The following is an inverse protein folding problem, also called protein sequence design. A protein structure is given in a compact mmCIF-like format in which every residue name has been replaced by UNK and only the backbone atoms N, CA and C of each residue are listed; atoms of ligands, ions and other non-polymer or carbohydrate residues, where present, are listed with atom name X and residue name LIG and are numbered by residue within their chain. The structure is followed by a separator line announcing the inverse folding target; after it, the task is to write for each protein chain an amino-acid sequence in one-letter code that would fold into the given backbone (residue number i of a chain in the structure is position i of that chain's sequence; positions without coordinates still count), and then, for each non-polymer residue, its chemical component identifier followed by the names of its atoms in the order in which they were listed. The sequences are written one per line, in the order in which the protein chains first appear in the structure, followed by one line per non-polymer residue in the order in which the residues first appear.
data_IF_401161811001
#
_entry.id   IF_401161811001
#
_cell.length_a   1.000
_cell.length_b   1.000
_cell.length_c   1.000
_cell.angle_alpha   90.00
_cell.angle_beta   90.00
_cell.angle_gamma   90.00
#
_symmetry.space_group_name_H-M   'P 1'
#
loop_
_entity.id
_entity.type
_entity.pdbx_description
1 polymer ?
#
# COMPACT_ATOMS: atom_id res chain seq x y z
N UNK A 1 28.15 -8.58 46.60
CA UNK A 1 28.32 -9.02 45.53
C UNK A 1 27.36 -9.04 44.50
N UNK A 2 27.81 -7.89 43.09
CA UNK A 2 26.63 -7.46 42.64
C UNK A 2 26.11 -8.41 41.72
N UNK A 3 24.23 -8.43 41.87
CA UNK A 3 23.94 -9.62 41.03
C UNK A 3 24.31 -9.36 39.48
N UNK A 4 24.15 -10.75 38.68
CA UNK A 4 24.29 -10.69 37.60
C UNK A 4 23.32 -9.87 37.00
N UNK A 5 21.80 -9.89 36.88
CA UNK A 5 21.09 -9.19 36.20
C UNK A 5 21.30 -7.24 36.66
N UNK A 6 21.92 -6.93 37.37
CA UNK A 6 22.14 -6.07 38.32
C UNK A 6 23.37 -5.52 36.66
N UNK A 7 24.39 -5.91 36.68
CA UNK A 7 25.14 -6.41 35.71
C UNK A 7 25.00 -5.96 34.32
N UNK A 8 23.90 -6.50 34.04
CA UNK A 8 23.27 -7.16 32.71
C UNK A 8 22.33 -5.71 32.38
N UNK A 9 21.50 -5.06 33.38
CA UNK A 9 20.60 -3.77 33.25
C UNK A 9 21.73 -2.56 33.35
N UNK A 10 22.95 -2.75 33.86
CA UNK A 10 24.18 -1.38 33.85
C UNK A 10 24.65 -1.47 32.40
N UNK A 11 24.92 -2.44 31.91
CA UNK A 11 26.00 -2.74 30.47
C UNK A 11 24.42 -2.09 29.18
N UNK A 12 23.74 -2.06 29.69
CA UNK A 12 22.46 -2.21 28.45
C UNK A 12 22.56 -0.59 28.80
N UNK A 13 22.42 -0.06 29.59
CA UNK A 13 22.08 1.33 30.26
C UNK A 13 23.62 2.05 29.64
N UNK A 14 24.37 1.55 29.78
CA UNK A 14 25.66 2.25 29.35
C UNK A 14 25.71 2.18 27.56
N UNK A 15 25.37 1.12 26.79
CA UNK A 15 24.79 0.83 25.77
C UNK A 15 24.14 0.49 24.88
N UNK A 16 23.45 1.28 24.05
CA UNK A 16 22.12 1.93 23.45
C UNK A 16 22.41 0.34 22.00
N UNK A 17 21.06 -0.21 22.21
CA UNK A 17 20.93 -1.06 21.17
C UNK A 17 22.15 -2.28 21.17
N UNK A 18 22.03 -2.87 22.28
CA UNK A 18 22.63 -3.57 22.56
C UNK A 18 21.98 -5.31 22.37
N UNK A 19 22.77 -6.42 21.40
CA UNK A 19 22.43 -7.42 21.37
C UNK A 19 22.54 -8.75 22.72
N UNK A 20 21.81 -9.72 22.53
CA UNK A 20 22.07 -10.98 23.28
C UNK A 20 23.27 -11.50 23.55
N UNK A 21 24.73 -11.51 22.00
CA UNK A 21 25.52 -11.62 22.06
C UNK A 21 26.63 -11.05 22.71
N UNK A 22 26.30 -9.20 22.36
CA UNK A 22 27.51 -8.24 23.22
C UNK A 22 27.09 -8.48 24.59
N UNK A 23 25.89 -8.78 25.25
CA UNK A 23 25.93 -9.11 26.55
C UNK A 23 26.24 -9.94 27.13
N UNK A 24 27.15 -11.14 25.92
CA UNK A 24 27.01 -12.40 26.89
C UNK A 24 29.01 -12.28 26.36
N UNK A 25 28.85 -12.01 25.35
CA UNK A 25 30.78 -11.61 25.60
C UNK A 25 31.24 -10.76 26.23
N UNK A 26 31.01 -9.70 26.25
CA UNK A 26 31.38 -8.56 26.87
C UNK A 26 31.19 -8.63 28.17
N UNK A 27 30.35 -9.51 28.91
CA UNK A 27 29.96 -9.57 30.30
C UNK A 27 30.72 -11.30 30.57
N UNK A 28 31.31 -11.76 29.59
CA UNK A 28 31.59 -13.14 29.95
C UNK A 28 30.69 -14.14 30.40
N UNK A 29 29.21 -14.08 30.24
CA UNK A 29 28.58 -15.16 30.43
C UNK A 29 27.73 -15.77 29.51
N UNK A 30 27.23 -17.22 29.25
CA UNK A 30 26.47 -17.99 28.56
C UNK A 30 25.31 -17.12 27.86
N UNK A 31 25.21 -17.10 26.53
CA UNK A 31 24.34 -16.49 25.82
C UNK A 31 22.81 -17.11 26.49
N UNK A 32 22.59 -18.72 26.88
CA UNK A 32 21.43 -18.66 27.44
C UNK A 32 20.69 -17.94 28.72
N UNK A 33 21.95 -18.00 29.43
CA UNK A 33 21.34 -16.68 31.08
C UNK A 33 21.58 -15.57 30.48
N UNK A 34 22.48 -14.90 29.45
CA UNK A 34 22.13 -13.79 28.89
C UNK A 34 20.31 -13.23 28.73
N UNK A 35 20.28 -14.25 27.98
CA UNK A 35 19.00 -14.28 26.77
C UNK A 35 17.85 -14.42 28.00
N UNK A 36 17.94 -15.14 28.78
CA UNK A 36 16.75 -15.43 29.99
C UNK A 36 16.76 -13.87 31.06
N UNK A 37 17.89 -13.28 31.31
CA UNK A 37 17.93 -12.08 31.99
C UNK A 37 17.68 -10.91 31.98
N UNK A 38 17.88 -10.60 30.12
CA UNK A 38 17.65 -9.46 29.15
C UNK A 38 15.70 -10.17 28.83
N UNK A 39 15.36 -11.03 29.21
CA UNK A 39 13.92 -11.22 28.89
C UNK A 39 13.14 -10.95 30.05
N UNK A 40 13.89 -11.31 31.38
CA UNK A 40 13.21 -10.61 32.51
C UNK A 40 13.18 -9.20 33.30
N UNK A 41 14.27 -8.82 32.58
CA UNK A 41 14.51 -7.17 32.60
C UNK A 41 13.80 -6.55 31.96
N UNK A 42 12.88 -7.53 30.40
CA UNK A 42 11.70 -6.70 29.71
C UNK A 42 10.65 -6.29 30.55
N UNK A 43 10.45 -7.97 31.07
CA UNK A 43 8.68 -8.40 31.28
C UNK A 43 8.90 -7.47 32.42
N UNK A 44 10.23 -6.90 33.45
CA UNK A 44 9.81 -6.31 34.56
C UNK A 44 9.75 -4.91 34.76
N UNK A 45 9.79 -4.56 32.93
CA UNK A 45 9.34 -3.01 32.55
C UNK A 45 10.76 -2.24 32.54
N UNK A 46 11.96 -2.77 32.81
CA UNK A 46 13.32 -1.63 32.77
C UNK A 46 13.72 -2.09 31.35
N UNK A 47 13.71 -2.70 30.73
CA UNK A 47 14.23 -2.73 29.39
C UNK A 47 12.99 -2.57 28.42
N UNK A 48 13.76 -2.52 26.70
CA UNK A 48 12.32 -2.63 25.82
C UNK A 48 13.47 -3.48 25.22
N UNK A 49 12.64 -4.01 23.63
CA UNK A 49 13.72 -5.00 23.28
C UNK A 49 12.70 -4.37 21.61
N UNK A 50 13.81 -4.71 20.57
CA UNK A 50 13.09 -4.13 19.24
C UNK A 50 12.47 -5.52 18.62
N UNK A 51 11.53 -5.25 17.52
CA UNK A 51 10.88 -6.16 17.22
C UNK A 51 11.86 -6.86 15.81
N UNK A 52 13.03 -6.89 15.76
CA UNK A 52 13.87 -7.22 14.85
C UNK A 52 14.60 -8.47 15.21
N UNK A 53 15.31 -9.16 13.91
CA UNK A 53 16.27 -10.29 14.12
C UNK A 53 17.99 -9.52 13.80
N UNK A 54 18.63 -9.00 14.36
CA UNK A 54 19.32 -9.96 15.92
C UNK A 54 18.09 -8.83 16.70
N UNK A 55 17.46 -9.15 17.76
CA UNK A 55 16.59 -8.67 18.64
C UNK A 55 17.93 -7.58 19.95
N UNK A 56 17.33 -6.64 19.85
CA UNK A 56 18.55 -5.24 20.35
C UNK A 56 17.80 -5.04 21.53
N UNK A 57 18.45 -4.50 23.01
CA UNK A 57 17.92 -4.14 23.79
C UNK A 57 18.11 -3.26 24.40
N UNK A 58 17.10 -2.55 24.99
CA UNK A 58 17.65 -0.88 25.65
C UNK A 58 16.53 -0.02 26.59
N UNK A 59 17.02 0.84 27.02
CA UNK A 59 16.22 1.19 28.68
C UNK A 59 15.41 1.98 27.71
N UNK A 60 14.10 1.71 28.54
CA UNK A 60 12.75 2.37 28.30
C UNK A 60 11.87 3.43 28.48
N UNK A 61 12.89 4.36 29.12
CA UNK A 61 12.98 5.51 28.91
C UNK A 61 13.71 6.87 28.17
N UNK A 62 14.70 5.95 27.29
CA UNK A 62 14.75 7.15 26.00
C UNK A 62 14.33 6.99 24.62
N UNK A 63 12.94 8.18 24.43
CA UNK A 63 13.04 8.30 23.48
C UNK A 63 14.32 9.27 22.97
N UNK A 64 14.79 8.70 21.80
CA UNK A 64 16.15 9.62 21.42
C UNK A 64 16.15 9.02 19.92
N UNK A 65 15.68 10.46 19.27
CA UNK A 65 16.60 10.41 17.88
C UNK A 65 17.40 10.33 17.69
N UNK A 66 17.94 9.43 16.32
CA UNK A 66 19.55 9.62 15.82
C UNK A 66 19.20 8.70 14.47
N UNK A 67 19.45 9.28 13.27
CA UNK A 67 20.07 8.25 12.13
C UNK A 67 20.73 7.82 12.13
N UNK A 68 21.18 6.61 11.28
CA UNK A 68 22.09 6.16 10.78
C UNK A 68 21.72 4.61 9.97
N UNK A 69 22.32 4.86 8.40
CA UNK A 69 21.95 3.72 7.63
C UNK A 69 22.90 2.37 7.88
N UNK A 70 22.33 1.68 7.57
CA UNK A 70 22.56 0.05 6.83
C UNK A 70 21.39 -0.77 6.04
N UNK A 71 21.63 -0.80 5.28
CA UNK A 71 20.78 -1.51 4.26
C UNK A 71 21.02 -3.16 5.06
N UNK A 72 19.86 -4.12 4.89
CA UNK A 72 19.54 -5.17 5.27
C UNK A 72 18.15 -5.03 4.63
N UNK A 73 17.90 -6.26 3.29
CA UNK A 73 16.53 -6.63 2.70
C UNK A 73 15.63 -6.73 3.77
N UNK A 74 14.34 -6.30 4.43
CA UNK A 74 13.35 -6.81 5.39
C UNK A 74 12.32 -6.89 4.30
N UNK A 75 11.72 -8.19 3.79
CA UNK A 75 10.27 -8.30 3.52
C UNK A 75 9.46 -8.13 4.79
N UNK A 76 8.82 -6.91 5.30
CA UNK A 76 7.70 -6.44 6.06
C UNK A 76 7.00 -6.24 4.94
N UNK A 77 5.64 -6.88 5.20
CA UNK A 77 4.38 -6.40 4.38
C UNK A 77 4.37 -4.94 4.75
N UNK A 78 4.90 -4.07 3.49
CA UNK A 78 4.90 -2.39 3.54
C UNK A 78 3.29 -2.31 3.75
N UNK A 79 2.91 -2.10 5.00
CA UNK A 79 1.77 -0.83 4.43
C UNK A 79 2.41 -0.26 3.64
N UNK A 80 1.71 0.54 2.69
CA UNK A 80 1.84 0.61 1.42
C UNK A 80 1.26 2.12 2.09
N UNK A 81 2.19 3.34 2.04
CA UNK A 81 2.02 4.58 2.74
C UNK A 81 1.32 5.22 1.47
N UNK A 82 -0.61 5.46 1.39
CA UNK A 82 -0.69 5.55 0.44
C UNK A 82 0.12 6.75 -0.15
N UNK A 83 0.69 7.00 -1.70
CA UNK A 83 1.19 8.25 -1.76
C UNK A 83 0.55 9.29 -1.40
N UNK A 84 1.77 10.19 -0.65
CA UNK A 84 1.37 11.45 -0.26
C UNK A 84 -0.56 11.92 -0.05
N UNK A 85 -0.68 11.97 0.98
CA UNK A 85 -2.17 12.68 1.40
C UNK A 85 -2.01 14.05 0.62
N UNK A 86 -1.32 14.35 -0.02
CA UNK A 86 -1.48 16.41 -0.22
C UNK A 86 -1.80 16.12 -1.73
N UNK A 87 -2.41 15.49 -2.73
CA UNK A 87 -2.39 15.76 -4.16
C UNK A 87 -3.99 15.87 -4.50
N UNK A 88 -4.98 15.77 -3.94
CA UNK A 88 -6.44 15.73 -3.64
C UNK A 88 -6.67 16.87 -3.08
N UNK A 89 -7.05 18.25 -3.24
CA UNK A 89 -7.41 19.17 -2.45
C UNK A 89 -8.59 19.25 -2.00
N UNK A 90 -8.71 18.88 -0.52
CA UNK A 90 -10.19 19.19 0.08
C UNK A 90 -11.12 19.83 -0.57
N UNK A 91 -11.04 20.59 -1.57
CA UNK A 91 -11.71 21.76 -2.30
C UNK A 91 -13.10 20.75 -2.61
N UNK A 92 -14.57 21.41 -2.45
CA UNK A 92 -15.74 20.63 -2.39
C UNK A 92 -16.20 20.22 -4.11
N UNK A 93 -15.43 20.43 -4.83
CA UNK A 93 -15.16 19.83 -6.65
C UNK A 93 -15.72 18.45 -6.38
N UNK A 94 -16.04 18.26 -7.62
CA UNK A 94 -15.80 16.66 -8.19
C UNK A 94 -14.69 16.05 -8.32
N UNK A 95 -14.36 15.26 -7.39
CA UNK A 95 -12.54 14.70 -7.26
C UNK A 95 -12.06 13.79 -8.68
N UNK A 96 -13.13 13.36 -9.54
CA UNK A 96 -12.58 13.07 -10.95
C UNK A 96 -12.11 14.35 -11.83
N UNK A 97 -12.69 15.61 -11.07
CA UNK A 97 -12.03 16.49 -12.37
C UNK A 97 -10.78 16.71 -12.12
N UNK A 98 -10.33 16.61 -11.20
CA UNK A 98 -8.53 16.83 -10.88
C UNK A 98 -7.68 15.08 -11.71
N UNK A 99 -8.39 14.43 -12.24
CA UNK A 99 -7.80 13.09 -13.49
C UNK A 99 -8.20 13.97 -14.47
N UNK A 100 -6.98 13.70 -15.28
CA UNK A 100 -6.18 14.02 -16.78
C UNK A 100 -7.01 13.30 -17.55
N UNK A 101 -7.71 13.85 -18.68
CA UNK A 101 -9.14 13.18 -19.27
C UNK A 101 -9.85 12.65 -18.90
N UNK A 102 -10.20 13.13 -18.05
CA UNK A 102 -11.77 13.01 -16.73
C UNK A 102 -13.23 12.91 -18.06
N UNK A 103 -12.64 14.28 -19.18
CA UNK A 103 -13.65 14.60 -19.79
C UNK A 103 -13.63 14.30 -21.05
N UNK A 104 -12.23 13.53 -21.64
CA UNK A 104 -11.88 12.81 -22.87
C UNK A 104 -11.60 11.11 -22.51
N UNK A 105 -10.23 10.81 -22.54
CA UNK A 105 -10.20 9.45 -22.93
C UNK A 105 -10.74 8.53 -21.23
N UNK A 106 -10.48 9.32 -20.29
CA UNK A 106 -10.76 8.49 -18.86
C UNK A 106 -12.22 8.79 -18.82
N UNK A 107 -13.23 9.65 -19.45
CA UNK A 107 -14.67 9.70 -19.15
C UNK A 107 -15.52 8.34 -19.08
N UNK A 108 -15.40 7.61 -20.02
CA UNK A 108 -16.04 6.49 -19.38
C UNK A 108 -15.95 5.88 -18.02
N UNK A 109 -14.62 5.73 -18.12
CA UNK A 109 -14.24 4.96 -16.28
C UNK A 109 -14.52 6.31 -15.33
N UNK A 110 -14.37 7.04 -15.61
CA UNK A 110 -15.52 8.17 -14.58
C UNK A 110 -16.78 7.73 -14.41
N UNK A 111 -17.33 7.58 -15.52
CA UNK A 111 -18.85 7.82 -15.75
C UNK A 111 -19.45 5.82 -14.85
N UNK A 112 -18.56 5.06 -15.52
CA UNK A 112 -18.89 3.98 -14.87
C UNK A 112 -18.37 3.47 -13.09
N UNK A 113 -17.47 4.55 -12.95
CA UNK A 113 -16.76 4.61 -11.12
C UNK A 113 -18.20 5.43 -10.31
N UNK A 114 -18.81 6.61 -10.98
CA UNK A 114 -19.54 6.89 -10.32
C UNK A 114 -21.02 6.29 -10.04
N UNK A 115 -21.08 5.64 -10.53
CA UNK A 115 -22.14 5.09 -11.33
C UNK A 115 -22.07 3.51 -10.10
N UNK A 116 -20.74 3.29 -10.35
CA UNK A 116 -20.61 2.34 -9.18
C UNK A 116 -21.05 2.60 -7.49
N UNK A 117 -19.84 3.59 -7.88
CA UNK A 117 -20.21 4.32 -6.15
C UNK A 117 -21.60 4.51 -5.59
N UNK A 118 -22.44 5.31 -6.32
CA UNK A 118 -23.63 5.60 -6.05
C UNK A 118 -24.75 4.86 -6.61
N UNK A 119 -25.00 3.74 -6.72
CA UNK A 119 -25.93 2.92 -7.18
C UNK A 119 -26.44 2.74 -5.71
N UNK A 120 -27.88 2.26 -5.24
CA UNK A 120 -28.53 2.19 -4.25
C UNK A 120 -28.51 0.76 -4.07
N UNK A 121 -28.26 0.17 -3.04
CA UNK A 121 -28.55 0.64 -1.72
C UNK A 121 -27.12 1.02 -1.28
N UNK A 122 -26.24 0.13 -1.26
CA UNK A 122 -24.93 -0.03 -0.95
C UNK A 122 -23.82 0.13 -1.87
N UNK A 123 -23.58 0.75 -3.36
CA UNK A 123 -23.21 0.56 -4.39
C UNK A 123 -23.22 -0.90 -5.34
N UNK A 124 -22.05 -1.18 -6.23
CA UNK A 124 -21.39 -1.95 -7.00
C UNK A 124 -20.43 -2.26 -6.68
N UNK A 125 -20.00 -3.44 -6.70
CA UNK A 125 -18.74 -4.35 -6.43
C UNK A 125 -17.77 -3.94 -7.87
N UNK A 126 -16.79 -3.69 -8.50
CA UNK A 126 -16.39 -3.24 -10.16
C UNK A 126 -14.87 -3.45 -9.62
N UNK A 127 -14.23 -4.11 -10.90
CA UNK A 127 -13.24 -4.47 -11.65
C UNK A 127 -12.41 -3.25 -12.27
N UNK A 128 -11.45 -2.84 -12.09
CA UNK A 128 -10.58 -1.97 -13.19
C UNK A 128 -9.69 -2.72 -13.60
N UNK A 129 -9.54 -2.24 -15.33
CA UNK A 129 -8.57 -3.08 -15.90
C UNK A 129 -7.88 -2.03 -16.84
N UNK A 130 -6.87 -2.63 -16.93
CA UNK A 130 -5.56 -2.27 -18.02
C UNK A 130 -4.20 -2.53 -17.58
N UNK A 131 -3.31 -1.73 -18.49
CA UNK A 131 -2.09 -2.18 -17.97
C UNK A 131 -1.09 -1.97 -16.87
N UNK A 132 -0.47 -2.43 -16.94
CA UNK A 132 0.40 -2.31 -15.49
C UNK A 132 1.18 -0.72 -16.06
N UNK A 133 1.21 0.29 -14.97
CA UNK A 133 1.69 1.31 -14.51
C UNK A 133 -0.03 2.51 -15.25
N UNK A 134 -0.91 1.92 -15.93
CA UNK A 134 -2.02 3.12 -16.23
C UNK A 134 -2.42 3.80 -15.05
N UNK A 135 -2.13 3.78 -13.82
CA UNK A 135 -2.82 4.43 -12.43
C UNK A 135 -4.42 3.84 -12.12
N UNK A 136 -4.22 2.47 -12.02
CA UNK A 136 -5.59 1.95 -11.53
C UNK A 136 -5.61 2.11 -10.29
N UNK A 137 -4.58 1.47 -9.41
CA UNK A 137 -4.19 2.30 -8.07
C UNK A 137 -4.67 3.83 -7.40
N UNK A 138 -4.67 4.74 -8.24
CA UNK A 138 -4.72 6.27 -8.41
C UNK A 138 -6.28 6.60 -8.20
N UNK A 139 -6.89 5.39 -9.10
CA UNK A 139 -8.09 5.73 -9.72
C UNK A 139 -9.16 4.99 -8.65
N UNK A 140 -8.76 4.05 -8.08
CA UNK A 140 -9.38 3.33 -6.63
C UNK A 140 -9.28 4.45 -5.62
N UNK A 141 -8.14 4.91 -5.36
CA UNK A 141 -8.30 6.36 -4.39
C UNK A 141 -8.92 7.17 -4.95
N UNK A 142 -9.13 7.79 -5.98
CA UNK A 142 -10.10 8.75 -6.45
C UNK A 142 -11.42 8.48 -6.58
N UNK A 143 -12.17 7.27 -6.44
CA UNK A 143 -13.46 6.34 -6.44
C UNK A 143 -13.71 6.75 -4.96
N UNK A 144 -13.10 6.03 -4.15
CA UNK A 144 -13.19 5.72 -2.94
C UNK A 144 -12.60 7.73 -2.05
N UNK A 145 -12.07 8.40 -2.47
CA UNK A 145 -12.46 10.26 -2.15
C UNK A 145 -13.83 10.51 -2.47
N UNK A 146 -14.31 10.11 -3.45
CA UNK A 146 -15.64 10.23 -3.93
C UNK A 146 -16.39 10.03 -3.57
N UNK A 147 -16.45 8.83 -2.90
CA UNK A 147 -17.40 7.83 -2.14
C UNK A 147 -17.85 8.40 -0.97
N UNK A 148 -16.53 9.12 0.07
CA UNK A 148 -16.34 9.88 0.97
C UNK A 148 -17.22 11.26 0.47
N UNK A 149 -17.07 11.82 -0.49
CA UNK A 149 -17.33 13.44 -0.67
C UNK A 149 -18.83 13.22 -0.66
N UNK A 150 -19.26 12.19 -1.70
CA UNK A 150 -20.72 11.68 -1.61
C UNK A 150 -21.17 11.35 0.00
N UNK A 151 -20.52 11.30 0.56
CA UNK A 151 -21.26 10.47 2.11
C UNK A 151 -21.95 9.40 1.86
N UNK A 152 -21.10 8.53 0.69
CA UNK A 152 -21.55 6.93 0.69
C UNK A 152 -20.04 6.04 2.10
N UNK A 153 -19.37 6.60 1.73
CA UNK A 153 -18.67 6.21 3.13
C UNK A 153 -18.07 7.01 3.78
N UNK A 154 -18.23 6.94 5.53
CA UNK A 154 -17.63 7.80 6.74
C UNK A 154 -16.44 9.04 6.26
N UNK A 155 -16.47 9.91 6.84
CA UNK A 155 -14.95 10.58 6.38
C UNK A 155 -13.66 10.18 7.27
N UNK A 156 -14.08 9.21 8.17
CA UNK A 156 -12.78 8.64 9.39
C UNK A 156 -12.58 7.63 9.01
N UNK A 157 -13.25 6.70 7.58
CA UNK A 157 -12.70 5.56 6.73
C UNK A 157 -11.64 5.67 5.75
N UNK A 158 -10.79 4.79 6.24
CA UNK A 158 -9.45 4.56 5.02
C UNK A 158 -9.84 3.32 4.48
N UNK A 159 -9.01 3.56 3.16
CA UNK A 159 -9.22 2.71 2.08
C UNK A 159 -8.90 1.52 2.46
N UNK A 160 -9.00 0.41 2.36
CA UNK A 160 -8.30 -0.77 2.64
C UNK A 160 -7.11 -1.33 1.33
N UNK A 161 -6.48 -1.81 0.77
CA UNK A 161 -5.06 -1.91 0.15
C UNK A 161 -4.54 -3.39 -0.02
N UNK A 162 -4.96 -4.01 -0.53
CA UNK A 162 -4.07 -5.62 -0.46
C UNK A 162 -3.81 -6.08 -2.34
N UNK A 163 -2.12 -5.90 -1.93
CA UNK A 163 -1.98 -6.55 -3.16
C UNK A 163 -1.71 -7.67 -3.56
N UNK A 164 -2.64 -8.63 -4.00
CA UNK A 164 -2.69 -10.03 -3.99
C UNK A 164 -1.19 -10.80 -4.46
N UNK A 165 -0.53 -9.79 -5.35
CA UNK A 165 1.08 -10.34 -5.91
C UNK A 165 1.64 -10.86 -4.64
N UNK A 166 1.53 -9.63 -3.88
CA UNK A 166 2.77 -9.64 -2.70
C UNK A 166 2.81 -11.59 -2.12
N UNK A 167 1.86 -11.97 -2.05
CA UNK A 167 1.51 -13.37 -1.51
C UNK A 167 0.99 -14.59 -2.70
N UNK A 168 1.49 -14.18 -4.03
CA UNK A 168 0.73 -15.02 -4.89
C UNK A 168 1.89 -16.16 -4.59
N UNK A 169 2.70 -16.35 -4.24
CA UNK A 169 3.57 -17.64 -3.87
C UNK A 169 3.25 -18.63 -2.39
N UNK A 170 2.20 -18.03 -1.42
CA UNK A 170 1.90 -18.41 -0.43
C UNK A 170 0.24 -17.99 -0.54
N UNK A 171 -0.77 -19.19 -0.89
CA UNK A 171 -2.28 -18.57 -0.83
C UNK A 171 -2.67 -18.95 0.50
N UNK A 172 -2.11 -19.82 1.64
CA UNK A 172 -2.72 -19.55 2.80
C UNK A 172 -2.38 -18.48 3.37
N UNK A 173 -1.07 -17.68 3.48
CA UNK A 173 -0.83 -16.70 3.78
C UNK A 173 -2.09 -15.12 3.44
N UNK A 174 -1.90 -15.47 1.91
CA UNK A 174 -2.77 -14.26 1.75
C UNK A 174 -4.15 -14.63 2.19
N UNK A 175 -4.82 -15.72 1.80
CA UNK A 175 -6.30 -15.94 2.63
C UNK A 175 -6.48 -15.78 4.28
N UNK A 176 -5.26 -15.89 4.74
CA UNK A 176 -5.14 -15.63 6.26
C UNK A 176 -5.55 -13.78 6.09
N UNK A 177 -4.45 -13.29 5.44
CA UNK A 177 -4.50 -11.66 5.47
C UNK A 177 -5.93 -11.02 5.02
N UNK A 178 -6.81 -11.67 4.18
CA UNK A 178 -7.91 -11.04 3.47
C UNK A 178 -9.09 -11.73 4.49
N UNK A 179 -9.50 -12.89 5.04
CA UNK A 179 -10.22 -13.63 5.75
C UNK A 179 -9.86 -13.46 7.08
N UNK A 180 -9.25 -13.60 7.86
CA UNK A 180 -8.79 -13.69 9.22
C UNK A 180 -8.41 -15.46 9.53
N UNK A 181 -8.02 -15.66 10.89
CA UNK A 181 -7.94 -16.85 11.00
C UNK A 181 -8.35 -16.77 12.34
N UNK A 182 -8.84 -18.03 12.96
CA UNK A 182 -8.79 -18.46 14.46
C UNK A 182 -7.41 -19.37 14.90
N UNK A 183 -7.24 -18.70 16.19
CA UNK A 183 -6.20 -20.03 16.85
C UNK A 183 -6.37 -21.00 16.76
N UNK A 184 -5.08 -21.18 16.18
CA UNK A 184 -4.91 -23.10 15.86
C UNK A 184 -5.46 -23.60 14.15
N UNK A 185 -5.81 -22.16 13.44
CA UNK A 185 -6.17 -22.87 12.04
C UNK A 185 -5.40 -23.25 11.10
N UNK A 186 -3.96 -22.83 11.13
CA UNK A 186 -2.84 -23.33 11.56
C UNK A 186 -1.91 -23.16 12.04
N UNK A 187 -0.19 -23.69 11.24
CA UNK A 187 0.60 -24.00 12.16
C UNK A 187 1.78 -22.66 12.70
N UNK A 188 0.95 -22.20 14.07
CA UNK A 188 2.03 -21.16 14.01
C UNK A 188 0.69 -19.90 14.45
N UNK A 189 -0.27 -20.48 14.28
CA UNK A 189 -2.02 -19.42 14.85
C UNK A 189 -1.91 -19.67 16.19
N UNK A 190 -0.85 -19.10 17.03
CA UNK A 190 -1.39 -19.06 18.40
C UNK A 190 -1.96 -17.91 18.93
N UNK A 191 -2.95 -16.89 18.05
CA UNK A 191 -3.70 -15.54 18.67
C UNK A 191 -5.16 -15.92 17.40
N UNK A 192 -6.06 -15.25 17.40
CA UNK A 192 -7.11 -15.21 16.22
C UNK A 192 -6.78 -14.08 15.79
N UNK A 193 -7.06 -13.41 14.45
CA UNK A 193 -6.74 -11.98 14.41
C UNK A 193 -7.96 -12.03 12.94
N UNK A 194 -8.05 -10.66 12.82
CA UNK A 194 -8.97 -9.97 12.07
C UNK A 194 -8.71 -9.93 10.58
N UNK A 195 -9.10 -10.27 9.58
CA UNK A 195 -8.68 -9.75 7.82
C UNK A 195 -9.11 -8.67 7.84
N UNK A 196 -8.71 -8.24 6.32
CA UNK A 196 -8.97 -7.10 5.80
C UNK A 196 -10.29 -6.48 5.26
N UNK A 197 -11.18 -7.66 5.21
CA UNK A 197 -12.56 -7.65 5.25
C UNK A 197 -13.39 -7.39 5.99
N UNK A 198 -13.09 -7.42 7.04
CA UNK A 198 -13.64 -6.96 8.89
C UNK A 198 -12.55 -5.55 9.11
N UNK A 199 -11.96 -4.95 8.50
CA UNK A 199 -10.67 -3.96 8.61
C UNK A 199 -11.61 -2.67 7.74
N UNK A 200 -12.23 -3.20 6.26
CA UNK A 200 -12.54 -2.66 5.67
C UNK A 200 -14.55 -2.23 5.42
N UNK A 201 -15.08 -3.09 7.11
CA UNK A 201 -15.92 -2.57 7.20
C UNK A 201 -16.63 -1.37 7.09
N UNK A 202 -18.20 -1.18 6.45
CA UNK A 202 -18.73 0.07 6.36
C UNK A 202 -17.87 0.91 4.93
N UNK A 203 -16.83 0.30 4.31
CA UNK A 203 -15.85 1.07 3.41
C UNK A 203 -15.77 0.38 2.44
N UNK A 204 -14.27 0.74 1.83
CA UNK A 204 -13.87 -0.22 0.23
C UNK A 204 -12.95 -1.14 0.79
N UNK A 205 -12.54 -2.18 0.20
CA UNK A 205 -11.56 -2.98 -0.01
C UNK A 205 -10.86 -2.97 -1.45
N UNK A 206 -9.82 -2.33 -1.69
CA UNK A 206 -9.13 -2.19 -3.08
C UNK A 206 -8.11 -3.68 -3.24
N UNK A 207 -8.29 -4.68 -4.22
CA UNK A 207 -7.37 -5.29 -4.50
C UNK A 207 -6.37 -5.68 -5.33
N UNK A 208 -5.51 -5.15 -5.63
CA UNK A 208 -4.67 -5.32 -6.94
C UNK A 208 -3.90 -6.92 -7.05
N UNK A 209 -3.86 -6.72 -8.60
CA UNK A 209 -3.42 -7.56 -9.16
C UNK A 209 -4.36 -9.13 -8.46
N UNK A 210 -5.89 -8.77 -8.69
CA UNK A 210 -6.94 -9.50 -8.10
C UNK A 210 -6.66 -11.32 -8.86
N UNK A 211 -6.27 -10.87 -9.93
CA UNK A 211 -6.01 -12.40 -10.59
C UNK A 211 -4.83 -13.20 -10.25
N UNK A 212 -4.42 -12.60 -9.24
CA UNK A 212 -3.20 -13.91 -8.45
C UNK A 212 -3.97 -14.28 -7.26
N UNK A 213 -5.45 -13.93 -7.02
CA UNK A 213 -5.89 -14.72 -5.59
C UNK A 213 -5.95 -16.29 -6.92
N UNK A 214 -5.58 -17.56 -5.27
CA UNK A 214 -5.87 -18.65 -5.67
C UNK A 214 -7.58 -18.91 -6.01
N UNK A 215 -8.00 -19.87 -6.93
CA UNK A 215 -9.28 -20.49 -7.01
C UNK A 215 -10.18 -20.02 -5.75
N UNK A 216 -9.85 -20.86 -4.74
CA UNK A 216 -10.47 -20.88 -3.60
C UNK A 216 -10.95 -19.70 -2.99
N UNK A 217 -9.86 -18.71 -3.21
CA UNK A 217 -9.54 -16.77 -2.95
C UNK A 217 -11.03 -15.95 -3.62
N UNK A 218 -10.83 -16.83 -5.01
CA UNK A 218 -11.84 -16.61 -5.70
C UNK A 218 -13.13 -16.25 -5.14
N UNK A 219 -13.54 -17.83 -4.90
CA UNK A 219 -14.60 -18.50 -4.77
C UNK A 219 -14.91 -17.58 -3.31
N UNK A 220 -14.02 -17.59 -2.18
CA UNK A 220 -14.60 -17.16 -1.16
C UNK A 220 -15.28 -15.37 -1.16
N UNK A 221 -14.22 -14.82 -1.58
CA UNK A 221 -14.45 -13.40 -2.32
C UNK A 221 -15.97 -13.36 -3.09
N UNK A 222 -16.21 -14.10 -3.96
CA UNK A 222 -17.14 -14.22 -4.70
C UNK A 222 -18.41 -14.13 -3.41
N UNK A 223 -18.45 -15.40 -3.30
CA UNK A 223 -19.26 -15.24 -1.70
C UNK A 223 -19.76 -14.54 -0.76
N UNK A 224 -18.66 -13.58 -0.48
CA UNK A 224 -18.80 -12.45 0.39
C UNK A 224 -19.49 -11.52 -0.50
N UNK A 225 -19.44 -11.15 -2.02
CA UNK A 225 -19.95 -10.43 -2.75
C UNK A 225 -21.12 -10.23 -2.83
N UNK A 226 -22.01 -11.84 -3.03
CA UNK A 226 -23.24 -12.03 -2.88
C UNK A 226 -23.90 -11.82 -1.54
N UNK A 227 -23.21 -12.35 -0.12
CA UNK A 227 -24.37 -12.68 0.99
C UNK A 227 -23.69 -11.32 2.02
N UNK A 228 -22.53 -10.66 1.86
CA UNK A 228 -22.07 -9.85 2.86
C UNK A 228 -21.59 -10.62 3.62
N UNK A 229 -21.29 -12.33 3.81
CA UNK A 229 -20.95 -12.91 4.70
C UNK A 229 -19.51 -13.49 4.80
N UNK A 230 -18.40 -14.05 5.35
CA UNK A 230 -17.33 -14.81 5.39
C UNK A 230 -17.16 -15.55 6.65
N UNK A 231 -16.36 -16.18 6.64
CA UNK A 231 -15.98 -17.32 7.33
C UNK A 231 -14.18 -16.67 7.55
N UNK A 232 -13.69 -16.71 8.79
CA UNK A 232 -12.32 -17.05 9.19
C UNK A 232 -11.29 -18.20 8.80
N UNK A 233 -10.35 -18.53 8.65
CA UNK A 233 -10.01 -19.58 8.23
C UNK A 233 -9.72 -19.97 9.71
N UNK A 234 -10.31 -21.42 9.42
CA UNK A 234 -10.06 -22.56 10.44
C UNK A 234 -11.62 -21.97 11.74
N UNK A 235 -12.66 -21.72 11.09
CA UNK A 235 -13.65 -21.01 11.76
C UNK A 235 -14.79 -22.33 10.93
N UNK A 236 -15.76 -22.87 12.24
CA UNK A 236 -16.79 -23.95 11.79
C UNK A 236 -17.79 -23.17 12.28
N UNK A 237 -19.12 -23.28 11.50
CA UNK A 237 -20.40 -22.98 11.74
C UNK A 237 -21.09 -21.51 12.25
N UNK A 238 -19.92 -20.32 12.08
CA UNK A 238 -20.10 -19.20 12.35
C UNK A 238 -19.94 -18.50 10.88
N UNK A 239 -20.48 -17.29 10.46
CA UNK A 239 -20.92 -16.44 9.33
C UNK A 239 -20.70 -15.26 9.82
N UNK A 240 -19.86 -14.39 9.44
CA UNK A 240 -19.50 -12.91 10.25
C UNK A 240 -20.36 -12.17 9.06
N UNK A 241 -20.70 -11.19 9.08
CA UNK A 241 -21.27 -10.15 8.34
C UNK A 241 -20.41 -8.89 8.48
N UNK A 242 -20.04 -8.39 6.80
CA UNK A 242 -19.22 -6.82 6.96
C UNK A 242 -19.86 -6.45 5.51
N UNK A 243 -20.05 -5.19 5.67
CA UNK A 243 -20.73 -3.97 4.76
C UNK A 243 -19.48 -3.44 4.03
N UNK A 244 -18.68 -4.18 2.79
CA UNK A 244 -17.70 -3.86 2.41
C UNK A 244 -17.60 -3.43 0.88
N UNK A 245 -17.24 -2.38 -0.02
CA UNK A 245 -17.58 -2.43 -1.60
C UNK A 245 -16.32 -3.41 -2.04
N UNK A 246 -16.12 -4.21 -2.67
CA UNK A 246 -14.65 -4.32 -3.31
C UNK A 246 -14.72 -3.53 -4.70
N UNK A 247 -13.39 -3.63 -4.50
CA UNK A 247 -12.87 -2.47 -6.21
C UNK A 247 -11.40 -3.58 -6.90
N UNK A 248 -12.05 -5.03 -7.40
CA UNK A 248 -10.89 -5.19 -7.64
C UNK A 248 -9.36 -4.68 -8.80
N UNK A 249 -8.52 -4.92 -9.22
CA UNK A 249 -8.16 -4.22 -10.51
C UNK A 249 -6.74 -5.91 -10.79
N UNK A 250 -6.77 -5.67 -12.09
CA UNK A 250 -5.71 -6.87 -12.82
C UNK A 250 -5.74 -6.17 -13.86
N UNK A 251 -4.17 -6.40 -14.45
CA UNK A 251 -3.67 -6.23 -15.97
C UNK A 251 -3.65 -7.14 -16.89
N UNK A 252 -4.52 -8.31 -16.57
CA UNK A 252 -4.85 -9.24 -17.40
C UNK A 252 -5.87 -9.29 -17.91
N UNK A 253 -6.29 -10.21 -19.05
CA UNK A 253 -7.69 -10.02 -19.50
C UNK A 253 -8.46 -10.41 -18.04
N UNK A 254 -9.29 -10.40 -17.96
CA UNK A 254 -10.39 -11.06 -17.01
C UNK A 254 -11.40 -12.59 -16.93
N UNK A 255 -11.50 -12.54 -18.44
CA UNK A 255 -12.02 -13.86 -18.91
C UNK A 255 -11.05 -15.28 -18.77
N UNK A 256 -9.96 -14.76 -19.09
CA UNK A 256 -8.72 -15.99 -19.27
C UNK A 256 -7.84 -16.00 -17.52
N UNK A 257 -7.98 -15.13 -16.74
CA UNK A 257 -7.27 -15.16 -15.46
C UNK A 257 -8.29 -14.82 -14.37
N UNK A 258 -9.50 -15.28 -14.50
CA UNK A 258 -10.34 -15.36 -13.28
C UNK A 258 -11.38 -15.80 -13.73
N UNK A 259 -12.06 -17.12 -12.68
CA UNK A 259 -13.18 -17.87 -12.81
C UNK A 259 -13.97 -17.38 -13.14
N UNK A 260 -14.77 -17.79 -14.38
CA UNK A 260 -15.97 -17.09 -14.73
C UNK A 260 -17.47 -16.16 -13.98
N UNK A 261 -17.58 -17.81 -13.18
CA UNK A 261 -18.28 -17.29 -11.86
C UNK A 261 -17.78 -16.25 -10.84
N UNK A 262 -16.44 -15.66 -11.10
CA UNK A 262 -16.41 -14.54 -10.43
C UNK A 262 -16.55 -13.27 -11.26
N UNK A 263 -16.27 -13.71 -12.53
CA UNK A 263 -16.43 -12.36 -13.82
C UNK A 263 -18.03 -11.59 -13.32
N UNK A 264 -18.80 -13.00 -14.06
CA UNK A 264 -20.37 -12.55 -13.63
C UNK A 264 -20.69 -11.82 -12.84
N UNK A 265 -20.23 -11.89 -11.94
CA UNK A 265 -20.86 -11.00 -10.67
C UNK A 265 -20.11 -10.07 -10.18
N UNK A 266 -19.11 -9.15 -11.12
CA UNK A 266 -18.70 -8.27 -11.14
C UNK A 266 -19.57 -7.25 -12.07
N UNK A 267 -20.68 -6.59 -11.98
CA UNK A 267 -21.20 -6.09 -12.75
C UNK A 267 -20.66 -4.36 -13.80
N UNK A 268 -19.76 -4.52 -13.07
CA UNK A 268 -18.78 -2.83 -13.49
C UNK A 268 -17.66 -2.87 -14.03
N UNK A 269 -17.04 -3.23 -15.21
CA UNK A 269 -15.70 -3.46 -15.41
C UNK A 269 -15.20 -1.98 -15.91
N UNK A 270 -14.12 -1.56 -15.47
CA UNK A 270 -13.86 0.05 -15.65
C UNK A 270 -12.74 -0.33 -16.03
N UNK A 271 -11.99 0.10 -17.97
CA UNK A 271 -11.35 -0.05 -18.34
C UNK A 271 -10.43 1.26 -19.06
N UNK A 272 -9.10 1.31 -18.35
CA UNK A 272 -8.05 2.12 -18.05
C UNK A 272 -7.47 2.31 -19.13
N UNK A 273 -7.06 3.40 -20.17
CA UNK A 273 -6.36 3.48 -21.31
C UNK A 273 -4.87 3.43 -21.12
N UNK A 274 -4.18 2.84 -22.40
CA UNK A 274 -2.50 2.93 -22.08
C UNK A 274 -2.43 4.12 -22.19
N UNK A 275 -1.06 4.88 -21.79
CA UNK A 275 -0.54 5.75 -22.13
C UNK A 275 -0.09 6.26 -23.33
N UNK A 276 0.04 5.61 -24.24
CA UNK A 276 -0.44 5.47 -25.74
C UNK A 276 -1.35 5.66 -26.50
N UNK A 277 -2.38 5.72 -25.96
CA UNK A 277 -4.20 5.87 -26.54
C UNK A 277 -4.32 7.00 -25.96
N UNK A 278 -4.18 7.45 -25.07
CA UNK A 278 -4.53 9.06 -24.94
C UNK A 278 -4.32 9.81 -26.04
N UNK A 279 -5.05 10.85 -26.26
CA UNK A 279 -4.60 12.38 -26.83
C UNK A 279 -3.00 12.87 -26.08
N UNK A 280 -2.62 13.71 -27.62
CA UNK A 280 -1.46 14.18 -27.25
C UNK A 280 -1.64 15.17 -26.16
N UNK A 281 -2.95 15.60 -26.25
CA UNK A 281 -2.94 16.94 -25.42
C UNK A 281 -2.99 16.61 -23.72
N UNK A 282 -3.72 15.16 -23.73
CA UNK A 282 -3.57 14.76 -22.14
C UNK A 282 -2.28 14.21 -21.71
N UNK A 283 -1.24 13.52 -22.90
CA UNK A 283 -0.17 13.31 -22.63
C UNK A 283 0.57 13.99 -22.15
N UNK A 284 0.66 15.20 -22.58
CA UNK A 284 1.63 16.76 -22.20
C UNK A 284 0.75 16.78 -21.55
N UNK A 285 -0.48 17.17 -20.63
CA UNK A 285 -0.61 17.72 -19.50
C UNK A 285 -0.27 16.47 -18.08
N UNK A 286 -0.52 15.28 -18.32
CA UNK A 286 0.59 14.55 -17.56
C UNK A 286 1.90 14.90 -17.10
N UNK A 287 2.44 15.43 -18.08
CA UNK A 287 3.96 15.81 -17.72
C UNK A 287 4.24 16.82 -17.22
N UNK A 288 3.03 17.97 -17.86
CA UNK A 288 3.14 19.03 -16.71
C UNK A 288 2.63 18.76 -15.21
N UNK A 289 1.83 18.34 -14.90
CA UNK A 289 1.10 18.06 -13.92
C UNK A 289 2.31 17.29 -13.15
N UNK A 290 2.92 16.28 -13.59
CA UNK A 290 4.26 15.81 -12.90
C UNK A 290 5.29 16.87 -12.00
N UNK A 291 5.79 17.73 -13.37
CA UNK A 291 6.83 18.80 -13.32
C UNK A 291 6.66 19.38 -12.33
N UNK A 292 5.10 19.97 -12.32
CA UNK A 292 4.54 20.59 -11.25
C UNK A 292 4.49 20.14 -9.46
N UNK A 293 4.56 18.58 -9.59
CA UNK A 293 4.70 18.14 -8.74
C UNK A 293 6.00 17.90 -8.01
N UNK A 294 7.42 17.83 -8.66
CA UNK A 294 8.81 17.40 -8.54
C UNK A 294 9.06 18.99 -8.24
N UNK A 295 8.68 20.00 -9.16
CA UNK A 295 8.58 21.47 -8.89
C UNK A 295 8.44 21.74 -6.57
N UNK A 296 7.13 21.60 -7.14
CA UNK A 296 6.49 22.06 -5.78
C UNK A 296 7.39 21.24 -4.66
N UNK A 297 7.57 20.28 -4.89
CA UNK A 297 8.56 18.51 -3.73
C UNK A 297 9.82 19.66 -3.15
N UNK A 298 10.40 20.20 -4.43
CA UNK A 298 11.93 20.91 -4.51
C UNK A 298 11.76 22.07 -4.13
N UNK A 299 10.36 23.09 -4.16
CA UNK A 299 10.14 24.23 -3.74
C UNK A 299 11.08 24.81 -4.91
N UNK A 300 11.33 24.72 -6.17
CA UNK A 300 11.71 25.54 -7.15
C UNK A 300 11.33 25.37 -8.40
N UNK A 301 11.30 26.31 -9.50
CA UNK A 301 10.83 26.41 -10.23
C UNK A 301 11.35 25.43 -11.36
N UNK A 302 10.75 24.97 -12.17
CA UNK A 302 11.51 23.66 -13.33
C UNK A 302 10.66 23.96 -14.74
N UNK A 303 11.86 24.06 -15.85
CA UNK A 303 11.94 24.60 -17.19
C UNK A 303 12.01 23.44 -17.91
N UNK A 304 11.18 22.65 -18.90
CA UNK A 304 12.08 22.15 -19.70
C UNK A 304 11.58 22.26 -21.42
N UNK A 305 12.61 22.13 -22.18
CA UNK A 305 13.11 22.45 -23.41
C UNK A 305 12.58 21.38 -24.55
N UNK A 306 11.68 21.96 -25.68
CA UNK A 306 10.85 20.98 -26.26
C UNK A 306 11.14 19.58 -26.65
N UNK A 307 12.31 19.36 -26.71
CA UNK A 307 13.21 18.13 -26.90
C UNK A 307 13.21 17.23 -26.16
N UNK A 308 13.21 17.50 -24.64
CA UNK A 308 13.12 17.22 -23.80
C UNK A 308 11.59 16.51 -23.11
N UNK A 309 10.50 17.18 -23.42
CA UNK A 309 9.32 16.21 -23.31
C UNK A 309 9.00 15.81 -24.83
N UNK A 310 9.62 15.92 -25.84
CA UNK A 310 9.49 14.69 -26.78
C UNK A 310 10.17 14.05 -26.15
N UNK A 311 11.01 13.80 -25.80
CA UNK A 311 12.20 12.67 -25.84
C UNK A 311 11.11 11.94 -24.15
N UNK A 312 10.91 13.02 -23.26
CA UNK A 312 9.91 11.91 -22.00
C UNK A 312 8.55 11.47 -22.91
N UNK A 313 7.67 11.92 -23.85
CA UNK A 313 7.15 11.26 -24.35
C UNK A 313 7.41 9.55 -25.28
N UNK A 314 8.31 10.26 -25.70
CA UNK A 314 8.67 8.73 -26.50
C UNK A 314 9.08 7.97 -25.79
N UNK A 315 9.50 8.07 -24.60
CA UNK A 315 10.24 7.01 -23.87
C UNK A 315 9.49 6.41 -23.34
N UNK A 316 8.11 6.62 -22.95
CA UNK A 316 7.12 5.76 -22.04
C UNK A 316 6.76 4.74 -22.94
N UNK A 317 6.74 3.16 -22.44
CA UNK A 317 6.56 2.07 -23.41
C UNK A 317 5.42 1.11 -22.57
N UNK A 318 5.98 -0.08 -21.91
CA UNK A 318 5.27 -0.92 -20.97
C UNK A 318 4.81 -0.21 -19.96
N UNK A 319 6.01 0.54 -19.50
CA UNK A 319 5.10 1.17 -18.24
C UNK A 319 4.05 2.46 -17.85
N UNK A 320 3.66 2.80 -18.67
CA UNK A 320 2.63 3.69 -19.07
C UNK A 320 2.86 4.41 -18.22
N UNK A 321 2.27 5.63 -17.72
CA UNK A 321 2.13 7.15 -16.75
C UNK A 321 3.20 6.89 -15.24
N UNK A 322 2.81 5.09 -14.87
CA UNK A 322 3.57 4.83 -14.28
C UNK A 322 5.27 5.29 -14.60
N UNK A 323 5.84 4.67 -15.48
CA UNK A 323 7.13 4.89 -16.31
C UNK A 323 7.44 6.58 -16.51
N UNK A 324 6.27 6.76 -17.17
CA UNK A 324 6.66 8.52 -17.60
C UNK A 324 6.78 9.32 -16.36
N UNK A 325 6.09 9.01 -14.95
CA UNK A 325 6.08 9.36 -13.39
C UNK A 325 8.15 9.29 -13.09
N UNK A 326 8.78 8.17 -13.37
CA UNK A 326 10.02 8.01 -12.94
C UNK A 326 10.73 8.24 -14.16
N UNK A 327 10.61 8.59 -15.33
CA UNK A 327 11.82 9.00 -15.66
C UNK A 327 11.10 10.95 -16.00
N UNK A 328 10.31 11.55 -15.51
CA UNK A 328 10.33 13.21 -14.99
C UNK A 328 10.93 12.78 -13.48
N UNK A 329 10.73 12.21 -12.86
CA UNK A 329 11.45 11.90 -11.46
C UNK A 329 12.71 12.08 -11.44
N UNK A 330 13.22 10.90 -12.53
CA UNK A 330 14.78 11.32 -12.41
C UNK A 330 15.92 12.28 -13.58
N UNK A 331 15.19 13.03 -14.19
CA UNK A 331 15.53 14.11 -14.98
C UNK A 331 15.58 14.90 -14.23
N UNK A 332 14.33 15.30 -13.60
CA UNK A 332 14.28 16.67 -12.30
C UNK A 332 15.56 16.37 -11.07
N UNK A 333 15.45 14.81 -10.79
CA UNK A 333 16.70 14.85 -9.86
C UNK A 333 18.08 15.20 -10.52
N UNK A 334 18.65 14.91 -11.40
CA UNK A 334 19.48 14.60 -12.06
C UNK A 334 19.90 16.77 -12.58
N UNK A 335 18.49 17.37 -12.87
CA UNK A 335 18.32 18.75 -12.86
C UNK A 335 18.61 19.68 -11.97
N UNK A 336 18.04 19.15 -10.36
CA UNK A 336 18.42 19.27 -9.33
C UNK A 336 20.18 19.85 -8.86
N UNK A 337 20.38 18.55 -9.03
CA UNK A 337 22.33 18.52 -8.45
C UNK A 337 22.53 18.26 -9.52
N UNK A 338 22.76 19.28 -10.55
CA UNK A 338 23.51 20.25 -12.04
C UNK A 338 22.89 21.54 -11.35
N UNK A 339 21.97 22.17 -10.80
CA UNK A 339 21.53 23.42 -10.40
C UNK A 339 21.30 23.64 -9.09
N UNK A 340 22.37 23.08 -8.20
CA UNK A 340 21.72 23.21 -6.83
C UNK A 340 22.32 24.26 -6.19
N UNK A 341 22.95 25.31 -6.77
CA UNK A 341 23.12 26.51 -6.76
C UNK A 341 22.26 27.95 -7.13
N UNK A 342 21.21 26.95 -8.08
CA UNK A 342 20.46 28.31 -8.91
C UNK A 342 18.93 28.47 -8.53
N UNK A 343 18.26 29.25 -8.47
CA UNK A 343 16.37 29.12 -7.87
C UNK A 343 15.98 28.61 -9.02
N UNK A 344 15.96 28.66 -10.18
CA UNK A 344 15.43 28.04 -11.57
C UNK A 344 16.35 26.90 -11.89
N UNK A 345 15.85 25.77 -12.36
CA UNK A 345 16.09 24.42 -12.68
C UNK A 345 15.77 24.38 -14.13
N UNK A 346 16.51 24.30 -15.12
CA UNK A 346 16.70 24.38 -16.76
C UNK A 346 17.01 23.45 -17.20
N UNK A 347 16.05 22.34 -17.94
CA UNK A 347 16.84 20.75 -18.46
C UNK A 347 16.35 20.76 -19.73
N UNK A 348 17.64 21.07 -20.14
CA UNK A 348 17.79 20.72 -21.55
C UNK A 348 18.08 19.52 -22.14
#
# INVERSE_FOLDING_TARGET
MERRIDRIYRFVSENANVTTKDVADSLDIQRTNASKDLNLLVKDGHLSKSEGRPVRYFVSNQSAATSFDAEVPQTHARVVEPPEKKILNKNTGNVFTQIIGSTGSMRNAVEQAKAAILYPPRGLNCLITGPTGSGKTFFAHAMFQFAQTEGVVEADRELVVFNCADYANNPELLMSHLFGYEKGAFTGADTEKDGLIQQADGGMLFLDEIHRLPPEGQEMIFYFMDHGTYSRLGETGKNRFANVRIVGATTEDPHSALLDTFVRRIPINIQMPAFGSRPAAEQLDLVRVMVAMEANRIQRKITLTEDVVKALLGSVSYGNVGQLKSNVQLICARGFMNHMMQEEIHIT
#
